data_IF_138956576875
#
_entry.id   IF_138956576875
#
_cell.length_a   1.000
_cell.length_b   1.000
_cell.length_c   1.000
_cell.angle_alpha   90.00
_cell.angle_beta   90.00
_cell.angle_gamma   90.00
#
_symmetry.space_group_name_H-M   'P 1'
#
loop_
_entity.id
_entity.type
_entity.pdbx_description
1 polymer ?
#
# COMPACT_ATOMS: atom_id res chain seq x y z
N UNK A 1 4.77 58.90 -5.95
CA UNK A 1 3.67 57.87 -6.42
C UNK A 1 4.65 56.82 -7.45
N UNK A 2 5.35 57.52 -8.02
CA UNK A 2 5.78 55.99 -9.00
C UNK A 2 6.96 55.43 -8.52
N UNK A 3 7.71 56.00 -7.55
CA UNK A 3 8.45 55.49 -6.73
C UNK A 3 8.13 54.07 -5.92
N UNK A 4 7.18 54.70 -5.21
CA UNK A 4 6.22 53.72 -3.82
C UNK A 4 5.69 52.64 -5.08
N UNK A 5 4.97 52.76 -6.22
CA UNK A 5 4.67 51.28 -7.10
C UNK A 5 6.06 50.63 -7.03
N UNK A 6 6.77 51.25 -8.13
CA UNK A 6 8.15 50.40 -8.09
C UNK A 6 8.50 49.29 -6.78
N UNK A 7 8.58 50.48 -5.86
CA UNK A 7 9.34 49.35 -4.13
C UNK A 7 8.40 48.56 -4.01
N UNK A 8 6.77 48.34 -4.51
CA UNK A 8 5.85 47.41 -3.98
C UNK A 8 6.09 46.12 -5.04
N UNK A 9 6.32 46.26 -6.56
CA UNK A 9 6.07 45.48 -7.48
C UNK A 9 7.79 45.08 -7.47
N UNK A 10 9.02 45.67 -6.79
CA UNK A 10 9.81 44.60 -6.90
C UNK A 10 9.68 43.66 -5.69
N UNK A 11 9.46 44.20 -4.42
CA UNK A 11 9.40 43.15 -3.22
C UNK A 11 8.41 42.20 -3.70
N UNK A 12 7.28 42.20 -4.67
CA UNK A 12 6.22 41.44 -4.47
C UNK A 12 7.01 40.04 -5.46
N UNK A 13 7.87 40.32 -6.47
CA UNK A 13 8.84 39.81 -7.67
C UNK A 13 9.75 39.24 -6.43
N UNK A 14 10.28 39.36 -5.77
CA UNK A 14 11.11 39.24 -4.64
C UNK A 14 10.63 37.76 -3.99
N UNK A 15 9.81 37.97 -3.28
CA UNK A 15 8.72 37.21 -2.89
C UNK A 15 8.12 35.84 -3.70
N UNK A 16 7.77 36.26 -4.90
CA UNK A 16 7.38 35.19 -6.20
C UNK A 16 9.17 34.20 -6.54
N UNK A 17 10.07 34.78 -6.63
CA UNK A 17 11.09 34.08 -6.97
C UNK A 17 11.97 33.78 -5.34
N UNK A 18 11.76 34.05 -3.88
CA UNK A 18 12.19 33.56 -3.03
C UNK A 18 11.05 32.34 -2.55
N UNK A 19 9.68 32.42 -3.16
CA UNK A 19 8.94 31.09 -2.83
C UNK A 19 9.54 29.68 -3.42
N UNK A 20 10.26 29.22 -3.05
CA UNK A 20 10.23 27.64 -3.03
C UNK A 20 9.20 27.20 -3.43
N UNK A 21 8.86 26.11 -4.58
CA UNK A 21 8.02 25.22 -4.32
C UNK A 21 7.69 24.65 -3.11
N UNK A 22 8.14 25.05 -1.77
CA UNK A 22 8.11 23.87 -0.42
C UNK A 22 6.70 24.84 -0.08
N UNK A 23 6.20 26.19 0.06
CA UNK A 23 5.02 26.25 0.22
C UNK A 23 3.86 25.70 -0.47
N UNK A 24 3.98 25.06 -1.16
CA UNK A 24 2.88 23.90 -1.85
C UNK A 24 2.76 22.51 -1.22
N UNK A 25 2.10 22.60 -0.22
CA UNK A 25 2.42 21.69 0.58
C UNK A 25 2.95 20.11 -0.06
N UNK A 26 3.75 19.63 0.28
CA UNK A 26 4.44 18.29 0.28
C UNK A 26 3.09 17.76 1.47
N UNK A 27 2.02 17.14 0.75
CA UNK A 27 0.79 16.15 1.73
C UNK A 27 2.42 14.90 2.14
N UNK A 28 1.82 15.19 4.04
CA UNK A 28 2.60 13.93 4.41
C UNK A 28 1.95 12.43 4.17
N UNK A 29 2.12 11.89 3.15
CA UNK A 29 1.63 10.53 3.11
C UNK A 29 1.84 9.18 4.20
N UNK A 30 3.15 10.12 4.78
CA UNK A 30 3.68 8.94 6.29
C UNK A 30 2.13 8.36 6.77
N UNK A 31 1.24 9.05 7.47
CA UNK A 31 0.28 7.88 8.01
C UNK A 31 -0.45 7.02 6.96
N UNK A 32 -1.11 7.57 5.86
CA UNK A 32 -1.54 6.65 5.17
C UNK A 32 -0.58 5.36 4.53
N UNK A 33 0.54 5.42 4.49
CA UNK A 33 1.82 4.65 4.03
C UNK A 33 1.54 3.52 5.20
N UNK A 34 1.90 4.00 6.51
CA UNK A 34 1.69 3.64 7.93
C UNK A 34 0.42 2.49 8.06
N UNK A 35 -0.64 3.16 7.70
CA UNK A 35 -2.17 2.58 7.88
C UNK A 35 -1.97 1.33 6.89
N UNK A 36 -1.31 1.58 5.55
CA UNK A 36 -1.24 0.82 4.57
C UNK A 36 -0.46 -0.61 4.58
N UNK A 37 1.04 -0.20 5.03
CA UNK A 37 2.02 -0.96 5.65
C UNK A 37 1.38 -2.21 6.38
N UNK A 38 0.98 -1.26 7.62
CA UNK A 38 0.05 -2.06 8.88
C UNK A 38 -1.18 -3.07 8.59
N UNK A 39 -1.72 -2.69 7.84
CA UNK A 39 -2.72 -3.42 6.71
C UNK A 39 -2.03 -4.87 6.20
N UNK A 40 -0.81 -4.81 5.37
CA UNK A 40 -0.02 -5.65 4.92
C UNK A 40 0.74 -5.99 6.25
N UNK A 41 1.00 -6.35 6.51
CA UNK A 41 1.99 -6.72 7.70
C UNK A 41 0.96 -7.69 8.33
N UNK A 42 -0.06 -7.34 8.84
CA UNK A 42 -1.17 -7.81 9.78
C UNK A 42 -1.89 -8.97 8.50
N UNK A 43 -1.81 -8.95 7.26
CA UNK A 43 -2.33 -9.97 6.53
C UNK A 43 -1.01 -11.19 5.79
N UNK A 44 -0.40 -10.17 6.21
CA UNK A 44 1.32 -11.48 5.61
C UNK A 44 2.08 -11.33 6.19
N UNK A 45 2.01 -11.02 8.05
CA UNK A 45 2.57 -11.22 8.73
C UNK A 45 2.24 -12.84 9.78
N UNK A 46 3.11 -12.66 10.63
CA UNK A 46 2.46 -14.20 11.86
C UNK A 46 1.48 -14.08 11.90
N UNK A 47 0.29 -13.36 12.33
CA UNK A 47 -1.01 -12.95 12.04
C UNK A 47 -2.05 -14.38 10.98
N UNK A 48 -1.15 -13.43 9.94
CA UNK A 48 -1.70 -13.60 8.88
C UNK A 48 -2.02 -15.34 8.56
N UNK A 49 0.12 -15.66 8.88
CA UNK A 49 -0.07 -17.28 8.79
C UNK A 49 -0.50 -18.01 9.37
N UNK A 50 -0.96 -18.03 11.03
CA UNK A 50 -2.49 -18.77 11.94
C UNK A 50 -3.68 -18.61 11.24
N UNK A 51 -3.93 -17.58 10.57
CA UNK A 51 -5.26 -17.48 10.08
C UNK A 51 -4.90 -18.69 8.82
N UNK A 52 -4.40 -18.43 8.37
CA UNK A 52 -3.99 -19.22 6.82
C UNK A 52 -4.03 -20.88 6.90
N UNK A 53 -3.10 -21.01 8.15
CA UNK A 53 -2.99 -22.48 8.67
C UNK A 53 -4.51 -23.38 9.19
N UNK A 54 -5.25 -22.30 9.73
CA UNK A 54 -6.54 -22.92 10.06
C UNK A 54 -7.60 -22.03 9.15
N UNK A 55 -7.09 -22.11 8.26
CA UNK A 55 -8.03 -22.03 6.62
C UNK A 55 -7.90 -23.46 5.80
N UNK A 56 -6.13 -23.19 6.13
CA UNK A 56 -5.85 -24.36 5.27
C UNK A 56 -6.48 -25.94 6.11
N UNK A 57 -6.64 -25.83 7.47
CA UNK A 57 -6.87 -27.06 7.71
C UNK A 57 -8.46 -27.58 8.08
N UNK A 58 -9.41 -26.41 7.89
CA UNK A 58 -10.84 -26.33 7.08
C UNK A 58 -10.89 -26.95 5.87
N UNK A 59 -10.34 -26.56 5.31
CA UNK A 59 -10.67 -26.35 3.64
C UNK A 59 -10.18 -28.41 3.42
N UNK A 60 -8.89 -28.96 4.25
CA UNK A 60 -8.44 -29.96 4.09
C UNK A 60 -9.60 -31.17 4.56
N UNK A 61 -9.60 -30.90 5.82
CA UNK A 61 -10.71 -31.31 6.71
C UNK A 61 -12.18 -31.62 5.52
N UNK A 62 -12.99 -30.22 5.46
CA UNK A 62 -13.78 -30.38 4.33
C UNK A 62 -13.72 -31.15 2.90
N UNK A 63 -12.59 -31.34 2.24
CA UNK A 63 -12.34 -32.16 1.05
C UNK A 63 -12.43 -33.42 1.75
N UNK A 64 -11.21 -34.01 3.07
CA UNK A 64 -11.43 -35.33 3.18
C UNK A 64 -12.92 -36.15 3.69
N UNK A 65 -13.74 -35.43 4.38
CA UNK A 65 -15.08 -35.41 4.35
C UNK A 65 -15.71 -35.91 3.07
N UNK A 66 -15.46 -35.36 2.08
CA UNK A 66 -16.04 -35.14 0.86
C UNK A 66 -17.49 -34.06 0.56
N UNK A 67 -17.12 -33.35 1.60
CA UNK A 67 -17.86 -31.84 1.55
C UNK A 67 -17.72 -31.30 -0.13
N UNK A 68 -16.80 -31.06 -0.15
CA UNK A 68 -15.51 -30.58 -1.45
C UNK A 68 -15.39 -31.40 -2.25
N UNK A 69 -14.96 -31.07 -3.21
CA UNK A 69 -14.16 -31.84 -4.22
C UNK A 69 -12.74 -31.63 -4.45
N UNK A 70 -11.98 -32.15 -5.09
CA UNK A 70 -10.41 -31.69 -4.53
C UNK A 70 -9.98 -30.91 -5.60
N UNK A 71 -10.29 -30.31 -6.76
CA UNK A 71 -10.43 -29.15 -7.49
C UNK A 71 -10.97 -28.02 -7.02
N UNK A 72 -12.22 -27.99 -5.87
CA UNK A 72 -12.46 -26.66 -5.32
C UNK A 72 -11.37 -26.54 -3.91
N UNK A 73 -10.63 -27.61 -3.43
CA UNK A 73 -9.82 -27.35 -2.40
C UNK A 73 -8.23 -26.82 -3.18
N UNK A 74 -8.38 -27.21 -3.87
CA UNK A 74 -6.67 -26.51 -4.75
C UNK A 74 -6.77 -25.53 -5.23
N UNK A 75 -8.16 -24.74 -5.77
CA UNK A 75 -8.61 -23.42 -5.89
C UNK A 75 -8.33 -22.24 -4.82
N UNK A 76 -8.44 -22.89 -3.64
CA UNK A 76 -8.48 -22.18 -2.25
C UNK A 76 -7.18 -22.27 -1.92
N UNK A 77 -6.30 -23.34 -2.16
CA UNK A 77 -4.90 -23.33 -1.51
C UNK A 77 -4.48 -22.27 -2.89
N UNK A 78 -4.55 -22.21 -3.67
CA UNK A 78 -4.06 -21.31 -4.55
C UNK A 78 -4.68 -20.50 -4.62
N UNK A 79 -5.71 -19.76 -4.23
CA UNK A 79 -6.15 -18.23 -3.35
C UNK A 79 -5.27 -18.08 -2.25
N UNK A 80 -5.11 -18.87 -0.71
CA UNK A 80 -4.26 -18.95 0.10
C UNK A 80 -2.75 -18.28 0.01
N UNK A 81 -1.82 -18.99 -1.15
CA UNK A 81 -0.40 -18.84 -1.46
C UNK A 81 -0.79 -17.93 -2.50
N UNK A 82 -1.30 -17.22 -3.18
CA UNK A 82 -1.31 -16.12 -3.83
C UNK A 82 -1.79 -14.99 -3.32
N UNK A 83 -2.77 -14.63 -1.69
CA UNK A 83 -2.46 -13.62 -1.36
C UNK A 83 -1.12 -13.66 -0.14
N UNK A 84 -0.99 -14.71 -0.25
CA UNK A 84 0.61 -14.77 0.81
C UNK A 84 2.18 -14.30 -0.04
N UNK A 85 2.20 -14.67 -1.46
CA UNK A 85 2.63 -14.09 -2.59
C UNK A 85 2.66 -12.11 -2.89
N UNK A 86 1.88 -11.97 -2.87
CA UNK A 86 1.28 -10.75 -3.23
C UNK A 86 2.21 -9.82 -3.15
N UNK A 87 2.91 -9.57 -1.83
CA UNK A 87 3.60 -8.36 -1.93
C UNK A 87 5.12 -8.55 -2.55
N UNK A 88 5.62 -9.66 -2.79
CA UNK A 88 6.49 -9.97 -3.44
C UNK A 88 6.28 -10.08 -4.96
N UNK A 89 5.27 -9.98 -5.49
CA UNK A 89 4.75 -10.20 -7.24
C UNK A 89 4.25 -8.85 -7.14
N UNK A 90 4.23 -7.80 -6.84
CA UNK A 90 4.17 -6.25 -6.99
C UNK A 90 4.92 -5.66 -6.79
N UNK A 91 6.27 -5.92 -5.60
CA UNK A 91 7.22 -5.48 -5.93
C UNK A 91 8.23 -5.97 -6.80
N UNK A 92 8.35 -6.97 -6.97
CA UNK A 92 8.90 -7.70 -8.63
C UNK A 92 8.35 -6.69 -9.66
N UNK A 93 7.17 -6.75 -10.05
CA UNK A 93 6.34 -5.96 -11.29
C UNK A 93 6.92 -4.70 -10.94
N UNK A 94 7.05 -3.22 -9.97
CA UNK A 94 7.21 -1.96 -10.12
C UNK A 94 9.11 -1.72 -9.49
N UNK A 95 9.77 -3.14 -9.39
CA UNK A 95 10.98 -2.38 -9.16
C UNK A 95 11.80 -2.21 -10.08
N UNK A 96 11.28 -3.32 -11.40
CA UNK A 96 12.04 -3.33 -12.77
C UNK A 96 12.01 -2.18 -13.87
N UNK A 97 11.45 -0.58 -12.99
CA UNK A 97 11.25 0.49 -14.21
C UNK A 97 12.00 1.29 -13.45
#
# INVERSE_FOLDING_TARGET
MRHISNLFIASLTLFLVIAEPALAQSIDLSPIQSLLQGIVDALTGPLGVVIATLAVLGVFLSWFFNIIDLRQALWVLVGIAGVAAAPTIVAAVFAGG
#
